data_IF_536534850505
#
_entry.id   IF_536534850505
#
_cell.length_a   1.000
_cell.length_b   1.000
_cell.length_c   1.000
_cell.angle_alpha   90.00
_cell.angle_beta   90.00
_cell.angle_gamma   90.00
#
_symmetry.space_group_name_H-M   'P 1'
#
loop_
_entity.id
_entity.type
_entity.pdbx_description
1 polymer ?
#
# COMPACT_ATOMS: atom_id res chain seq x y z
N UNK A 1 0.29 3.68 -8.79
CA UNK A 1 0.84 2.73 -7.84
C UNK A 1 -0.68 1.35 -8.28
N UNK A 2 -0.27 0.67 -8.24
CA UNK A 2 -1.36 -0.90 -8.64
C UNK A 2 -1.43 -2.12 -8.04
N UNK A 3 -2.41 -2.64 -8.26
CA UNK A 3 -2.68 -4.12 -7.47
C UNK A 3 -1.36 -4.87 -7.45
N UNK A 4 -0.88 -5.67 -5.98
CA UNK A 4 0.04 -6.30 -6.07
C UNK A 4 1.22 -5.61 -5.70
N UNK A 5 1.55 -4.24 -5.68
CA UNK A 5 3.01 -3.25 -5.65
C UNK A 5 2.46 -3.41 -3.55
N UNK A 6 3.81 -3.79 -3.56
CA UNK A 6 4.20 -3.35 -1.98
C UNK A 6 4.22 -2.18 -1.25
N UNK A 7 3.93 -2.01 -0.27
CA UNK A 7 3.22 -0.09 0.24
C UNK A 7 3.76 -0.45 1.31
N UNK A 8 4.30 0.61 2.04
CA UNK A 8 4.55 1.02 3.51
C UNK A 8 3.65 2.21 3.86
N UNK A 9 2.98 2.27 5.14
CA UNK A 9 1.73 2.98 5.66
C UNK A 9 2.88 4.25 6.59
N UNK A 10 2.42 5.76 5.46
CA UNK A 10 3.38 6.93 6.07
C UNK A 10 2.24 7.48 7.26
N UNK A 11 1.25 7.50 8.16
CA UNK A 11 0.69 7.43 9.00
C UNK A 11 1.39 7.27 10.50
N UNK A 12 2.05 8.15 11.20
CA UNK A 12 3.08 8.07 12.38
C UNK A 12 2.17 7.22 13.36
N UNK A 13 0.88 7.07 13.46
CA UNK A 13 0.74 6.36 14.24
C UNK A 13 0.50 4.39 14.26
N UNK A 14 0.96 4.18 12.66
CA UNK A 14 1.22 2.55 12.49
C UNK A 14 2.36 2.93 12.32
N UNK A 15 3.51 2.24 13.14
CA UNK A 15 4.35 2.04 13.32
C UNK A 15 5.28 1.32 12.28
N UNK A 16 5.39 2.37 10.87
CA UNK A 16 6.26 1.70 9.69
C UNK A 16 5.40 -0.17 9.11
N UNK A 17 4.35 -0.23 9.12
CA UNK A 17 3.64 -1.56 8.31
C UNK A 17 3.52 -1.59 6.82
N UNK A 18 4.20 -2.62 6.43
CA UNK A 18 4.04 -3.38 5.23
C UNK A 18 3.17 -3.84 4.81
N UNK A 19 1.97 -3.76 3.78
CA UNK A 19 1.19 -4.19 3.37
C UNK A 19 0.94 -3.95 1.54
N UNK A 20 0.64 -5.14 1.47
CA UNK A 20 0.24 -5.50 -0.08
C UNK A 20 -1.28 -4.79 -0.76
N UNK A 21 -1.54 -4.06 -1.76
CA UNK A 21 -2.02 -3.65 -2.46
C UNK A 21 -3.25 -5.12 -3.38
N UNK A 22 -4.35 -4.82 -2.65
CA UNK A 22 -5.22 -6.09 -2.96
C UNK A 22 -6.52 -5.52 -4.08
N UNK A 23 -7.06 -3.98 -3.53
CA UNK A 23 -8.10 -3.36 -4.92
C UNK A 23 -8.20 -1.97 -4.69
N UNK A 24 -8.56 -1.66 -5.63
CA UNK A 24 -7.91 0.22 -5.99
C UNK A 24 -9.60 0.72 -5.77
N UNK A 25 -10.29 1.59 -5.56
CA UNK A 25 -11.27 2.08 -5.71
C UNK A 25 -11.30 2.61 -7.31
N UNK A 26 -12.66 2.21 -7.98
CA UNK A 26 -12.24 2.88 -9.21
C UNK A 26 -13.26 3.91 -9.46
N UNK A 27 -14.15 4.74 -8.81
CA UNK A 27 -14.67 5.82 -8.60
C UNK A 27 -13.71 6.79 -8.34
N UNK A 28 -12.68 6.70 -7.80
CA UNK A 28 -11.93 7.93 -6.45
C UNK A 28 -10.88 8.00 -7.63
N UNK A 29 -10.46 6.80 -8.00
CA UNK A 29 -8.69 6.12 -8.34
C UNK A 29 -7.25 6.62 -7.23
N UNK A 30 -8.33 6.78 -5.58
CA UNK A 30 -7.10 7.49 -5.54
C UNK A 30 -7.26 6.49 -3.68
N UNK A 31 -8.26 5.78 -3.39
CA UNK A 31 -8.45 4.93 -2.29
C UNK A 31 -8.35 3.35 -2.22
N UNK A 32 -6.72 2.88 -1.94
CA UNK A 32 -6.71 1.35 -2.25
C UNK A 32 -6.99 0.49 -0.82
N UNK A 33 -7.12 -0.23 -1.19
CA UNK A 33 -7.33 -1.38 0.03
C UNK A 33 -6.42 -2.13 0.09
N UNK A 34 -5.71 -2.44 1.40
CA UNK A 34 -4.66 -2.90 1.67
C UNK A 34 -4.48 -4.03 2.64
N UNK A 35 -3.58 -4.92 2.45
CA UNK A 35 -3.94 -5.94 3.11
C UNK A 35 -2.23 -5.99 3.87
N UNK A 36 -2.35 -5.47 5.29
CA UNK A 36 -1.19 -5.24 5.91
C UNK A 36 -0.77 -6.20 6.48
N UNK A 37 0.58 -6.88 6.86
CA UNK A 37 1.40 -8.24 7.31
C UNK A 37 1.08 -8.60 8.55
N UNK A 38 0.27 -7.81 9.78
CA UNK A 38 -0.34 -8.49 10.75
C UNK A 38 -2.05 -8.92 10.27
N UNK A 39 -2.05 -8.92 9.12
CA UNK A 39 -3.49 -9.64 8.62
C UNK A 39 -5.09 -8.76 8.89
N UNK A 40 -4.45 -7.54 9.15
CA UNK A 40 -5.78 -6.57 9.11
C UNK A 40 -5.95 -5.94 7.81
N UNK A 41 -6.86 -5.24 7.24
CA UNK A 41 -7.60 -4.67 6.37
C UNK A 41 -7.70 -3.31 6.36
N UNK A 42 -7.06 -2.38 5.18
CA UNK A 42 -7.73 -1.36 5.61
C UNK A 42 -7.79 -0.35 4.23
N UNK A 43 -8.63 0.42 4.31
CA UNK A 43 -8.78 1.71 3.44
C UNK A 43 -7.77 2.59 3.21
N UNK A 44 -7.22 2.72 2.28
CA UNK A 44 -5.81 4.07 2.38
C UNK A 44 -6.04 5.20 1.54
N UNK A 45 -5.68 5.90 1.31
CA UNK A 45 -5.56 7.28 0.66
C UNK A 45 -4.24 6.89 -0.13
N UNK A 46 -4.02 7.65 -1.68
CA UNK A 46 -2.59 7.57 -1.86
C UNK A 46 -1.67 8.61 -1.14
N UNK A 47 -2.03 9.50 -0.92
CA UNK A 47 -0.87 10.66 0.01
C UNK A 47 -0.72 9.41 1.65
N UNK A 48 -1.30 8.65 1.95
CA UNK A 48 -0.75 7.79 3.32
C UNK A 48 -0.06 6.40 3.37
N UNK A 49 -0.10 6.58 2.03
CA UNK A 49 0.86 5.06 1.55
C UNK A 49 2.11 5.63 0.71
N UNK A 50 3.46 4.74 0.79
CA UNK A 50 4.20 4.64 -0.49
C UNK A 50 4.73 3.60 -1.12
N UNK A 51 4.62 3.29 -2.35
CA UNK A 51 5.52 1.99 -2.79
C UNK A 51 6.69 1.92 -2.50
N UNK A 52 6.90 0.30 -1.69
CA UNK A 52 8.42 0.10 -1.77
C UNK A 52 8.81 -0.12 -3.24
N UNK A 53 9.34 0.73 -4.02
CA UNK A 53 10.18 0.54 -5.24
C UNK A 53 10.28 -1.12 -5.74
N UNK A 54 9.66 -1.12 -7.00
CA UNK A 54 10.59 -2.74 -7.74
C UNK A 54 11.77 -2.92 -7.43
N UNK A 55 11.59 -4.18 -7.13
CA UNK A 55 12.98 -4.92 -6.85
C UNK A 55 13.74 -5.31 -8.61
N UNK A 56 14.44 -4.17 -9.15
CA UNK A 56 15.61 -4.36 -9.85
C UNK A 56 16.44 -5.51 -9.55
N UNK A 57 16.06 -6.79 -10.06
CA UNK A 57 17.12 -7.76 -9.85
C UNK A 57 18.33 -6.82 -10.84
N UNK A 58 19.48 -6.48 -9.76
CA UNK A 58 20.64 -5.57 -9.99
C UNK A 58 21.45 -6.84 -11.21
N UNK A 59 21.64 -6.58 -12.35
CA UNK A 59 22.73 -7.06 -13.07
C UNK A 59 23.67 -6.94 -12.20
#
# INVERSE_FOLDING_TARGET
MKVGDLVRNLYPRCRHEIGIIIDVDAISGDVYTVVWMHGEIEYMNSADIAVISEVSNGD
#
